data_IF_075676051782
#
_entry.id   IF_075676051782
#
_cell.length_a   1.000
_cell.length_b   1.000
_cell.length_c   1.000
_cell.angle_alpha   90.00
_cell.angle_beta   90.00
_cell.angle_gamma   90.00
#
_symmetry.space_group_name_H-M   'P 1'
#
loop_
_entity.id
_entity.type
_entity.pdbx_description
1 polymer ?
#
# COMPACT_ATOMS: atom_id res chain seq x y z
N UNK A 1 7.77 1.84 -0.52
CA UNK A 1 7.36 2.20 -1.88
C UNK A 1 6.25 2.38 -1.90
N UNK A 2 5.90 0.97 -1.52
CA UNK A 2 4.04 0.74 -1.82
C UNK A 2 3.32 1.84 -1.22
N UNK A 3 3.46 2.43 -0.30
CA UNK A 3 2.72 4.27 0.01
C UNK A 3 2.31 5.00 -0.90
N UNK A 4 3.45 5.38 -0.90
CA UNK A 4 3.55 5.82 -2.61
C UNK A 4 2.85 6.01 -3.67
N UNK A 5 2.76 4.46 -3.90
CA UNK A 5 2.05 3.88 -5.34
C UNK A 5 0.43 4.19 -4.91
N UNK A 6 -0.07 3.86 -3.52
CA UNK A 6 -0.86 4.05 -3.12
C UNK A 6 -1.35 6.20 -2.93
N UNK A 7 -0.78 6.32 -2.87
CA UNK A 7 -0.93 8.20 -2.40
C UNK A 7 -1.06 8.75 -3.76
N UNK A 8 0.22 8.11 -5.16
CA UNK A 8 0.11 8.70 -6.13
C UNK A 8 -1.37 8.33 -7.03
N UNK A 9 -1.64 7.31 -6.74
CA UNK A 9 -2.89 6.17 -7.29
C UNK A 9 -4.06 5.99 -6.61
N UNK A 10 -4.11 6.56 -6.01
CA UNK A 10 -5.33 6.10 -4.96
C UNK A 10 -5.39 4.59 -4.50
N UNK A 11 -6.22 4.21 -4.31
CA UNK A 11 -6.67 2.88 -4.54
C UNK A 11 -6.63 2.13 -5.48
N UNK A 12 -5.44 0.54 -5.23
CA UNK A 12 -5.18 0.31 -6.13
C UNK A 12 -5.17 -1.68 -6.08
N UNK A 13 -5.21 -2.29 -6.84
CA UNK A 13 -5.42 -3.92 -6.69
C UNK A 13 -3.73 -4.48 -6.54
N UNK A 14 -3.74 -5.36 -5.48
CA UNK A 14 -2.67 -6.05 -5.32
C UNK A 14 -1.63 -6.66 -6.13
N UNK A 15 -2.24 -6.72 -7.36
CA UNK A 15 -1.19 -7.51 -8.59
C UNK A 15 -0.72 -6.06 -9.68
N UNK A 16 -1.32 -5.02 -9.50
CA UNK A 16 -1.50 -4.08 -9.93
C UNK A 16 0.00 -2.99 -9.70
N UNK A 17 -0.09 -3.38 -7.92
CA UNK A 17 1.33 -2.95 -6.54
C UNK A 17 2.00 -3.72 -7.23
N UNK A 18 2.52 -4.81 -7.01
CA UNK A 18 3.17 -5.82 -7.76
C UNK A 18 4.14 -5.72 -8.56
N UNK A 19 2.88 -5.44 -9.73
CA UNK A 19 3.47 -4.74 -11.36
C UNK A 19 4.45 -3.81 -11.27
N UNK A 20 4.12 -2.65 -10.60
CA UNK A 20 4.48 -1.40 -10.28
C UNK A 20 6.20 -1.05 -9.41
N UNK A 21 5.66 -2.49 -8.17
CA UNK A 21 6.84 -2.38 -7.36
C UNK A 21 7.77 -3.71 -8.31
N UNK A 22 7.73 -4.03 -8.91
CA UNK A 22 8.57 -5.41 -9.75
C UNK A 22 8.90 -6.47 -8.79
N UNK A 23 7.70 -6.50 -8.07
CA UNK A 23 8.03 -7.55 -6.74
C UNK A 23 6.72 -8.71 -7.19
N UNK A 24 6.80 -9.79 -6.37
CA UNK A 24 5.92 -11.11 -6.77
C UNK A 24 4.91 -10.37 -5.94
N UNK A 25 3.38 -11.06 -6.23
CA UNK A 25 2.38 -10.96 -5.42
C UNK A 25 2.45 -11.07 -4.37
N UNK A 26 2.71 -12.58 -3.41
CA UNK A 26 2.59 -12.75 -2.20
C UNK A 26 3.68 -11.73 -1.31
N UNK A 27 4.71 -11.02 -2.10
CA UNK A 27 5.78 -9.95 -1.00
C UNK A 27 4.49 -9.31 -0.90
N UNK A 28 3.88 -8.51 -1.96
CA UNK A 28 3.09 -7.36 -1.38
C UNK A 28 1.78 -7.89 -1.22
N UNK A 29 1.19 -8.92 -0.85
CA UNK A 29 0.30 -9.38 -0.16
C UNK A 29 0.66 -9.72 1.72
N UNK A 30 1.53 -9.75 1.69
CA UNK A 30 2.09 -10.23 2.82
C UNK A 30 3.09 -8.27 4.00
N UNK A 31 3.48 -7.35 2.91
CA UNK A 31 3.45 -5.96 3.33
C UNK A 31 1.95 -5.55 3.21
N UNK A 32 1.09 -5.53 2.53
CA UNK A 32 -0.41 -5.22 2.38
C UNK A 32 -0.60 -5.78 3.83
N UNK A 33 -0.72 -6.79 4.01
CA UNK A 33 -1.27 -7.31 5.74
C UNK A 33 -0.15 -6.69 6.86
N UNK A 34 0.88 -6.33 6.60
CA UNK A 34 1.56 -5.64 8.09
C UNK A 34 1.25 -4.32 7.86
N UNK A 35 0.92 -3.51 6.75
CA UNK A 35 0.64 -2.16 6.61
C UNK A 35 -0.74 -2.02 7.16
N UNK A 36 -1.63 -2.91 6.89
CA UNK A 36 -2.99 -2.70 6.97
C UNK A 36 -3.25 -3.09 8.88
N UNK A 37 -2.45 -3.90 9.14
CA UNK A 37 -2.50 -4.01 11.00
C UNK A 37 -1.65 -2.84 11.56
N UNK A 38 -1.14 -2.52 11.05
CA UNK A 38 -0.39 -1.17 11.62
C UNK A 38 -1.61 -0.01 11.23
N UNK A 39 -2.38 0.02 10.14
CA UNK A 39 -3.38 1.04 10.45
C UNK A 39 -3.02 1.80 8.86
N UNK A 40 -1.77 1.55 8.09
CA UNK A 40 -1.56 2.95 7.51
C UNK A 40 -2.41 2.54 5.88
N UNK A 41 -2.96 1.05 5.84
CA UNK A 41 -3.51 1.24 4.51
C UNK A 41 -5.15 0.05 4.92
N UNK A 42 -6.05 0.30 4.38
CA UNK A 42 -7.21 -0.29 3.97
C UNK A 42 -7.60 -0.81 3.00
N UNK A 43 -8.17 -1.95 2.98
CA UNK A 43 -8.77 -2.84 2.17
C UNK A 43 -9.93 -1.97 1.64
N UNK A 44 -10.29 -1.81 0.45
CA UNK A 44 -11.35 -1.26 -0.24
C UNK A 44 -12.47 -2.84 -0.76
N UNK A 45 -12.10 -3.45 -1.39
CA UNK A 45 -12.70 -4.54 -1.95
C UNK A 45 -11.77 -5.50 -2.07
N UNK A 46 -11.61 -6.98 -2.27
CA UNK A 46 -11.16 -7.93 -2.95
C UNK A 46 -10.02 -8.13 -3.33
N UNK A 47 -8.52 -7.16 -2.53
CA UNK A 47 -7.72 -7.13 -3.11
C UNK A 47 -6.89 -5.63 -2.94
N UNK A 48 -8.39 -4.48 -3.13
CA UNK A 48 -7.93 -3.41 -3.43
C UNK A 48 -7.63 -2.43 -2.22
N UNK A 49 -6.44 -1.81 -2.38
CA UNK A 49 -5.92 -1.05 -1.35
C UNK A 49 -5.82 0.68 -1.38
N UNK A 50 -6.30 1.26 -0.18
CA UNK A 50 -5.89 2.66 -0.19
C UNK A 50 -4.99 3.00 1.00
N UNK A 51 -4.37 4.00 1.12
CA UNK A 51 -3.69 4.61 2.01
C UNK A 51 -4.65 5.34 3.01
N UNK A 52 -4.18 5.32 4.24
CA UNK A 52 -5.40 6.11 5.57
C UNK A 52 -4.15 7.52 5.37
N UNK A 53 -4.94 8.59 6.44
CA UNK A 53 -4.27 9.28 6.67
C UNK A 53 -2.83 9.35 7.52
N UNK A 54 -2.94 7.98 8.43
CA UNK A 54 -2.19 7.76 9.41
C UNK A 54 -1.11 6.82 8.15
N UNK A 55 -1.43 6.51 6.78
CA UNK A 55 -0.36 5.65 6.44
C UNK A 55 0.06 7.37 5.20
N UNK A 56 -0.40 8.14 5.19
CA UNK A 56 0.06 9.24 4.44
C UNK A 56 0.71 10.06 5.54
N UNK A 57 0.78 10.46 6.88
CA UNK A 57 1.68 10.55 7.86
C UNK A 57 2.66 9.75 7.84
N UNK A 58 2.91 8.77 7.56
CA UNK A 58 3.70 7.97 8.33
C UNK A 58 4.67 7.93 6.60
N UNK A 59 4.24 8.24 5.34
CA UNK A 59 4.91 8.11 4.16
C UNK A 59 5.80 9.32 4.17
N UNK A 60 5.14 10.70 4.99
CA UNK A 60 5.69 11.84 4.90
C UNK A 60 7.29 11.37 5.93
N UNK A 61 6.79 11.39 7.11
CA UNK A 61 8.30 10.77 7.59
C UNK A 61 9.56 9.53 7.48
N UNK A 62 8.87 8.68 6.14
CA UNK A 62 9.93 8.13 5.53
C UNK A 62 10.05 8.93 4.08
N UNK A 63 9.81 9.69 4.29
CA UNK A 63 10.62 10.58 2.87
C UNK A 63 11.54 11.95 3.11
N UNK A 64 12.06 11.60 4.32
CA UNK A 64 13.49 12.91 5.54
C UNK A 64 13.69 12.17 5.27
#
# INVERSE_FOLDING_TARGET
MLLRVLDERGAVETTSLADALGVHPVTVSKECHELQSDGHIRQISGGVYAITDTGERHLETLSE
#
